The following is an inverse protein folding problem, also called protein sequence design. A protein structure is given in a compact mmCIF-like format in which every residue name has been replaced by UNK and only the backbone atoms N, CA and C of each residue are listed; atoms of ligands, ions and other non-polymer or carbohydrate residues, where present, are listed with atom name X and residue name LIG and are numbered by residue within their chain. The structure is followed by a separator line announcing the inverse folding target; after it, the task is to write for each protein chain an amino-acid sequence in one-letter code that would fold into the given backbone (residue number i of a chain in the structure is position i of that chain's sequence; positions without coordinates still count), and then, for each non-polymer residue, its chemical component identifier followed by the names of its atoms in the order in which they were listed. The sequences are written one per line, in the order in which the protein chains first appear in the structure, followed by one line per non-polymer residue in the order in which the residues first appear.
data_IF_919252388948
#
_entry.id   IF_919252388948
#
_cell.length_a   1.000
_cell.length_b   1.000
_cell.length_c   1.000
_cell.angle_alpha   90.00
_cell.angle_beta   90.00
_cell.angle_gamma   90.00
#
_symmetry.space_group_name_H-M   'P 1'
#
loop_
_entity.id
_entity.type
_entity.pdbx_description
1 polymer ?
#
# COMPACT_ATOMS: atom_id res chain seq x y z
N UNK A 1 -42.90 -7.84 -72.84
CA UNK A 1 -43.05 -8.57 -71.57
C UNK A 1 -41.98 -8.39 -70.82
N UNK A 2 -42.06 -7.56 -70.19
CA UNK A 2 -41.13 -7.01 -69.16
C UNK A 2 -41.12 -7.38 -67.62
N UNK A 3 -40.22 -8.45 -67.60
CA UNK A 3 -40.19 -9.35 -66.04
C UNK A 3 -39.99 -8.77 -64.86
N UNK A 4 -40.76 -8.51 -63.97
CA UNK A 4 -40.36 -7.93 -62.50
C UNK A 4 -39.78 -8.34 -61.76
N UNK A 5 -38.66 -8.61 -61.12
CA UNK A 5 -37.84 -9.36 -60.30
C UNK A 5 -38.38 -8.38 -58.62
N UNK A 6 -38.96 -8.88 -58.12
CA UNK A 6 -38.97 -9.18 -56.37
C UNK A 6 -38.36 -9.13 -55.62
N UNK A 7 -37.66 -8.05 -54.84
CA UNK A 7 -36.72 -8.17 -53.93
C UNK A 7 -36.80 -8.16 -52.49
N UNK A 8 -36.90 -9.30 -51.78
CA UNK A 8 -36.66 -9.31 -50.23
C UNK A 8 -35.94 -8.93 -49.56
N UNK A 9 -36.43 -7.91 -49.04
CA UNK A 9 -35.50 -7.13 -47.81
C UNK A 9 -35.65 -8.24 -46.38
N UNK A 10 -34.03 -8.39 -46.29
CA UNK A 10 -34.23 -9.10 -44.70
C UNK A 10 -33.86 -8.19 -44.17
N UNK A 11 -34.19 -7.93 -43.05
CA UNK A 11 -34.52 -6.85 -41.71
C UNK A 11 -33.77 -7.20 -41.01
N UNK A 12 -32.64 -6.88 -40.78
CA UNK A 12 -31.51 -7.47 -39.77
C UNK A 12 -31.85 -6.98 -38.41
N UNK A 13 -32.51 -7.39 -37.15
CA UNK A 13 -32.64 -6.91 -36.11
C UNK A 13 -31.18 -6.86 -35.37
N UNK A 14 -30.80 -5.57 -35.66
CA UNK A 14 -29.80 -5.58 -34.00
C UNK A 14 -30.18 -5.27 -32.72
N UNK A 15 -29.89 -6.59 -32.17
CA UNK A 15 -30.39 -6.14 -30.86
C UNK A 15 -29.41 -5.51 -30.09
N UNK A 16 -29.17 -4.36 -30.43
CA UNK A 16 -27.88 -3.27 -29.30
C UNK A 16 -28.27 -3.85 -27.95
N UNK A 17 -27.86 -4.44 -27.03
CA UNK A 17 -27.45 -4.51 -25.81
C UNK A 17 -27.26 -3.14 -24.88
N UNK A 18 -28.23 -2.25 -24.57
CA UNK A 18 -27.87 -0.98 -24.00
C UNK A 18 -27.19 -1.84 -22.68
N UNK A 19 -25.68 -1.45 -22.72
CA UNK A 19 -25.35 -1.64 -20.86
C UNK A 19 -25.91 -0.31 -20.21
N UNK A 20 -27.01 -0.55 -19.75
CA UNK A 20 -27.66 0.72 -18.71
C UNK A 20 -26.45 1.70 -18.07
N UNK A 21 -25.98 3.07 -18.41
CA UNK A 21 -25.14 4.05 -17.54
C UNK A 21 -25.96 3.72 -16.64
N UNK A 22 -24.76 3.60 -15.49
CA UNK A 22 -25.71 3.93 -13.88
C UNK A 22 -25.41 5.59 -14.27
N UNK A 23 -26.43 5.93 -12.95
CA UNK A 23 -26.89 7.61 -13.20
C UNK A 23 -25.71 8.02 -12.91
N UNK A 24 -25.59 9.21 -13.27
CA UNK A 24 -24.14 10.14 -12.93
C UNK A 24 -24.27 10.19 -11.43
N UNK A 25 -23.34 9.93 -10.55
CA UNK A 25 -22.75 10.17 -9.46
C UNK A 25 -23.04 11.38 -8.94
N UNK A 26 -23.95 11.86 -7.69
CA UNK A 26 -24.35 13.38 -7.40
C UNK A 26 -23.06 13.95 -7.09
N UNK A 27 -22.88 15.59 -7.69
CA UNK A 27 -20.96 15.55 -7.23
C UNK A 27 -21.16 15.75 -6.03
N UNK A 28 -20.17 15.28 -5.38
CA UNK A 28 -19.45 15.14 -3.86
C UNK A 28 -19.04 16.51 -3.78
N UNK A 29 -19.56 17.10 -2.08
CA UNK A 29 -18.96 18.14 -1.78
C UNK A 29 -17.72 17.90 -1.07
N UNK A 30 -16.99 19.14 -0.83
CA UNK A 30 -15.34 19.13 -0.41
C UNK A 30 -15.22 18.21 0.94
N UNK A 31 -13.97 17.69 0.76
CA UNK A 31 -13.74 16.69 1.89
C UNK A 31 -12.91 17.26 2.74
N UNK A 32 -13.45 16.84 4.45
CA UNK A 32 -12.47 17.95 5.29
C UNK A 32 -11.00 17.29 5.27
N UNK A 33 -10.14 18.03 5.22
CA UNK A 33 -8.53 18.20 5.12
C UNK A 33 -7.96 17.02 5.59
N UNK A 34 -8.16 16.87 6.99
CA UNK A 34 -7.86 15.81 8.13
C UNK A 34 -8.32 14.80 7.37
N UNK A 35 -9.43 14.65 7.09
CA UNK A 35 -10.24 13.22 6.66
C UNK A 35 -9.70 12.58 5.26
N UNK A 36 -9.49 13.76 4.04
CA UNK A 36 -9.09 13.18 3.33
C UNK A 36 -7.21 12.83 3.09
N UNK A 37 -6.70 13.55 4.66
CA UNK A 37 -5.51 12.96 4.46
C UNK A 37 -5.33 11.56 5.16
N UNK A 38 -6.24 11.33 6.01
CA UNK A 38 -6.25 9.99 7.10
C UNK A 38 -6.56 9.34 5.98
N UNK A 39 -7.12 9.00 5.10
CA UNK A 39 -8.18 8.18 4.01
C UNK A 39 -7.04 7.03 3.57
N UNK A 40 -5.85 7.36 3.14
CA UNK A 40 -4.92 6.63 2.27
C UNK A 40 -4.00 5.58 3.60
N UNK A 41 -3.84 6.79 4.94
CA UNK A 41 -3.17 6.02 5.91
C UNK A 41 -4.23 4.71 6.64
N UNK A 42 -5.61 5.62 7.13
CA UNK A 42 -6.19 3.98 7.35
C UNK A 42 -6.46 2.38 5.95
N UNK A 43 -6.29 3.15 5.09
CA UNK A 43 -6.68 1.84 4.03
C UNK A 43 -5.05 0.83 4.01
N UNK A 44 -4.12 1.88 4.65
CA UNK A 44 -2.68 1.20 4.40
C UNK A 44 -2.58 0.67 5.61
N UNK A 45 -2.58 1.30 6.96
CA UNK A 45 -2.06 0.65 7.92
C UNK A 45 -3.12 -1.00 7.67
N UNK A 46 -5.06 -0.95 7.58
CA UNK A 46 -5.22 -2.19 7.40
C UNK A 46 -4.66 -3.32 6.75
N UNK A 47 -4.05 -3.27 5.53
CA UNK A 47 -3.37 -4.15 5.15
C UNK A 47 -1.88 -4.49 5.56
N UNK A 48 -1.05 -3.45 5.63
CA UNK A 48 -0.16 -3.51 6.78
C UNK A 48 0.26 -3.98 7.79
N UNK A 49 -0.75 -3.75 8.70
CA UNK A 49 -0.98 -4.73 10.02
C UNK A 49 -1.14 -6.03 9.86
N UNK A 50 -2.50 -6.43 8.99
CA UNK A 50 -2.66 -7.65 8.75
C UNK A 50 -1.49 -8.16 8.32
N UNK A 51 -0.77 -7.99 7.41
CA UNK A 51 0.43 -9.01 6.82
C UNK A 51 1.24 -9.21 7.54
N UNK A 52 2.01 -8.45 8.62
CA UNK A 52 3.14 -8.43 9.59
C UNK A 52 2.48 -9.28 10.41
N UNK A 53 1.09 -9.15 11.21
CA UNK A 53 0.71 -10.54 12.17
C UNK A 53 0.25 -11.67 11.15
N UNK A 54 0.05 -11.93 9.83
CA UNK A 54 -0.11 -13.39 9.57
C UNK A 54 1.00 -13.91 9.26
N UNK A 55 2.71 -13.01 9.22
CA UNK A 55 3.93 -13.92 9.14
C UNK A 55 3.82 -14.25 10.58
N UNK A 56 4.24 -16.02 10.43
CA UNK A 56 4.69 -16.41 11.54
C UNK A 56 5.85 -16.03 12.25
N UNK A 57 6.08 -16.39 13.30
CA UNK A 57 7.07 -15.61 14.33
C UNK A 57 8.80 -15.96 13.79
N UNK A 58 8.37 -17.20 13.58
CA UNK A 58 10.20 -18.20 13.06
C UNK A 58 10.26 -17.46 11.57
N UNK A 59 9.15 -16.80 11.06
CA UNK A 59 9.53 -16.19 9.81
C UNK A 59 10.18 -14.63 9.42
N UNK A 60 10.20 -14.59 10.45
CA UNK A 60 10.62 -13.07 10.56
C UNK A 60 12.09 -13.05 10.57
N UNK A 61 13.31 -13.96 10.84
CA UNK A 61 14.40 -13.36 10.30
C UNK A 61 14.41 -14.04 8.55
N UNK A 62 13.55 -14.69 8.06
CA UNK A 62 13.00 -14.88 6.55
C UNK A 62 14.12 -13.50 5.80
N UNK A 63 15.30 -13.90 4.94
CA UNK A 63 15.26 -12.78 3.55
C UNK A 63 15.46 -13.61 2.43
N UNK A 64 15.11 -13.10 1.08
CA UNK A 64 15.19 -13.64 0.45
C UNK A 64 16.94 -14.40 0.15
N UNK A 65 16.74 -15.25 -0.90
CA UNK A 65 18.31 -15.80 -1.16
C UNK A 65 18.44 -16.48 -2.26
N UNK A 66 19.69 -16.22 -2.94
CA UNK A 66 19.87 -17.01 -4.09
C UNK A 66 19.32 -18.68 -4.49
N UNK A 67 19.42 -19.41 -3.12
CA UNK A 67 19.18 -20.40 -2.24
C UNK A 67 17.85 -20.74 -3.22
N UNK A 68 16.82 -20.07 -3.63
CA UNK A 68 15.70 -20.01 -3.46
C UNK A 68 15.52 -20.21 -5.15
N UNK A 69 16.55 -19.91 -5.90
CA UNK A 69 16.39 -20.08 -7.43
C UNK A 69 16.84 -21.32 -8.27
N UNK A 70 16.20 -22.11 -9.03
CA UNK A 70 17.22 -23.04 -9.70
C UNK A 70 18.32 -22.67 -10.53
N UNK A 71 18.59 -21.49 -11.17
CA UNK A 71 19.99 -21.13 -12.07
C UNK A 71 20.49 -20.06 -11.42
N UNK A 72 21.39 -20.16 -10.64
CA UNK A 72 21.72 -19.16 -9.89
C UNK A 72 22.70 -17.80 -10.57
N UNK A 73 22.95 -18.33 -11.95
CA UNK A 73 24.04 -17.82 -12.82
C UNK A 73 24.27 -16.12 -12.83
N UNK A 74 22.44 -15.35 -12.23
CA UNK A 74 23.01 -13.91 -12.07
C UNK A 74 21.52 -13.38 -11.05
N UNK A 75 21.42 -14.27 -10.16
CA UNK A 75 20.73 -13.68 -9.04
C UNK A 75 21.29 -13.27 -7.89
N UNK A 76 21.54 -11.75 -7.11
CA UNK A 76 22.13 -11.60 -6.52
C UNK A 76 21.39 -10.67 -5.18
N UNK A 77 21.12 -11.42 -4.24
CA UNK A 77 20.19 -11.56 -3.08
C UNK A 77 20.99 -10.84 -1.95
N UNK A 78 22.33 -10.93 -1.82
CA UNK A 78 23.55 -10.24 -0.66
C UNK A 78 22.99 -9.02 0.01
N UNK A 79 22.65 -9.06 1.03
CA UNK A 79 22.69 -7.55 2.15
C UNK A 79 20.79 -7.53 1.93
N UNK A 80 20.01 -8.19 0.90
CA UNK A 80 18.48 -7.92 1.56
C UNK A 80 18.59 -7.90 2.91
N UNK A 81 17.13 -6.92 3.40
CA UNK A 81 16.82 -7.00 4.96
C UNK A 81 15.69 -8.06 4.87
N UNK A 82 15.73 -8.86 6.02
CA UNK A 82 15.33 -9.81 6.55
C UNK A 82 13.76 -9.05 7.05
N UNK A 83 12.82 -9.73 6.74
CA UNK A 83 11.55 -9.59 7.19
C UNK A 83 11.20 -8.48 8.19
N UNK A 84 11.79 -9.03 9.23
CA UNK A 84 11.77 -8.09 10.52
C UNK A 84 12.46 -6.64 10.55
N UNK A 85 13.70 -6.82 9.77
CA UNK A 85 14.42 -5.52 9.37
C UNK A 85 13.33 -4.72 8.22
N UNK A 86 12.89 -5.05 7.35
CA UNK A 86 12.32 -4.95 6.49
C UNK A 86 10.97 -3.92 7.37
N UNK A 87 10.01 -4.62 8.20
CA UNK A 87 9.09 -3.90 8.77
C UNK A 87 9.69 -2.90 9.94
N UNK A 88 10.91 -3.26 10.60
CA UNK A 88 11.32 -2.08 11.63
C UNK A 88 11.76 -0.64 10.96
N UNK A 89 12.22 -1.07 9.25
CA UNK A 89 12.63 0.07 8.71
C UNK A 89 11.54 0.70 7.69
N UNK A 90 10.61 -0.02 7.84
CA UNK A 90 9.19 0.64 7.19
C UNK A 90 8.46 1.58 8.40
N UNK A 91 8.98 1.23 10.30
CA UNK A 91 8.22 1.90 11.08
C UNK A 91 9.22 3.35 11.33
N UNK A 92 10.91 3.26 11.21
CA UNK A 92 11.22 3.91 11.41
C UNK A 92 11.16 5.53 10.39
N UNK A 93 10.66 4.94 8.99
CA UNK A 93 10.60 5.86 8.17
C UNK A 93 9.24 6.51 8.93
N UNK A 94 7.94 5.76 9.26
CA UNK A 94 7.07 6.71 9.56
C UNK A 94 7.37 7.51 10.44
N UNK A 95 7.94 7.66 11.46
CA UNK A 95 8.34 8.40 12.31
C UNK A 95 8.93 9.65 11.44
N UNK A 96 10.20 9.28 10.37
CA UNK A 96 10.34 10.47 9.64
C UNK A 96 9.98 10.82 9.19
N UNK A 97 8.91 10.54 8.45
CA UNK A 97 7.75 11.07 7.34
C UNK A 97 7.01 12.09 8.49
N UNK A 98 6.54 11.41 9.14
CA UNK A 98 5.36 12.16 10.18
C UNK A 98 5.46 12.98 11.30
N UNK A 99 6.85 12.87 11.89
CA UNK A 99 7.13 14.14 12.61
C UNK A 99 7.36 15.69 12.77
N UNK A 100 7.99 16.00 11.15
CA UNK A 100 7.98 16.88 10.53
C UNK A 100 6.33 17.72 10.05
N UNK A 101 5.73 17.01 10.37
CA UNK A 101 4.29 17.03 9.80
C UNK A 101 3.57 18.04 11.74
N UNK A 102 3.81 17.42 12.53
CA UNK A 102 3.48 17.81 13.53
C UNK A 102 4.83 19.31 14.08
N UNK A 103 5.76 19.26 13.39
CA UNK A 103 6.61 20.24 13.31
C UNK A 103 7.88 19.54 14.80
N UNK A 104 7.64 18.22 14.73
CA UNK A 104 8.58 17.75 15.75
C UNK A 104 9.95 17.30 14.89
N UNK A 105 11.11 16.92 15.41
CA UNK A 105 12.13 16.13 15.07
C UNK A 105 11.98 14.46 15.16
N UNK A 106 12.23 14.11 14.64
CA UNK A 106 12.37 12.21 14.43
C UNK A 106 13.41 12.13 15.84
N UNK A 107 12.97 11.29 16.49
CA UNK A 107 14.09 10.90 17.85
C UNK A 107 15.00 9.72 17.36
N UNK A 108 15.76 10.31 17.82
CA UNK A 108 17.28 9.25 17.21
C UNK A 108 17.03 7.70 17.70
N UNK A 109 16.58 7.64 19.32
CA UNK A 109 16.99 6.83 19.93
C UNK A 109 16.05 6.17 20.05
N UNK A 110 14.51 6.56 19.76
CA UNK A 110 13.90 5.75 19.51
C UNK A 110 13.80 4.76 18.09
N UNK A 111 14.68 5.92 17.21
CA UNK A 111 14.41 5.10 15.85
C UNK A 111 15.92 4.06 16.04
N UNK A 112 16.90 4.35 16.46
CA UNK A 112 17.95 3.20 16.39
C UNK A 112 16.97 1.92 17.97
N UNK A 113 16.28 2.07 18.53
CA UNK A 113 15.78 1.06 19.24
C UNK A 113 14.96 0.37 18.60
N UNK A 114 13.90 1.07 17.71
CA UNK A 114 12.93 0.38 16.70
C UNK A 114 13.87 -0.69 15.93
N UNK A 115 14.60 -0.14 15.44
CA UNK A 115 16.16 -0.88 14.31
C UNK A 115 16.56 -2.25 15.20
N UNK A 116 16.47 -2.45 15.67
CA UNK A 116 17.09 -3.47 16.85
C UNK A 116 15.70 -4.59 17.09
N UNK A 117 15.10 -4.29 17.11
CA UNK A 117 13.42 -5.23 17.20
C UNK A 117 13.96 -6.62 15.94
N UNK A 118 13.62 -7.30 16.91
CA UNK A 118 13.82 -8.93 15.66
C UNK A 118 12.13 -9.66 16.46
N UNK A 119 11.93 -9.47 17.85
CA UNK A 119 10.44 -10.15 18.06
C UNK A 119 9.13 -9.94 17.44
N UNK A 120 8.50 -10.62 17.01
CA UNK A 120 6.99 -10.36 16.35
C UNK A 120 6.68 -9.36 16.85
N UNK A 121 6.40 -9.74 18.31
CA UNK A 121 5.14 -8.98 18.97
C UNK A 121 5.62 -7.38 19.40
N UNK A 122 6.98 -7.14 19.69
CA UNK A 122 7.66 -6.49 19.84
C UNK A 122 7.28 -5.18 18.80
N UNK A 123 7.63 -6.04 17.23
CA UNK A 123 7.70 -5.46 16.03
C UNK A 123 6.15 -5.21 15.46
N UNK A 124 5.29 -5.85 16.14
CA UNK A 124 4.22 -5.44 15.51
C UNK A 124 3.36 -4.12 16.44
N UNK A 125 3.41 -4.48 17.61
CA UNK A 125 3.05 -3.42 18.48
C UNK A 125 4.07 -1.82 18.57
N UNK A 126 5.27 -1.91 18.16
CA UNK A 126 5.79 -1.21 17.37
C UNK A 126 5.15 -0.58 16.33
N UNK A 127 4.45 -1.00 14.86
CA UNK A 127 3.78 -0.82 14.47
C UNK A 127 2.73 -0.45 14.41
N UNK A 128 2.04 -1.12 14.92
CA UNK A 128 0.82 -0.40 15.50
C UNK A 128 1.24 1.18 15.88
N UNK A 129 1.49 1.39 16.92
CA UNK A 129 2.20 2.71 17.62
C UNK A 129 2.93 3.86 16.61
N UNK A 130 2.93 3.69 15.53
CA UNK A 130 3.61 4.07 14.58
C UNK A 130 2.13 4.52 13.14
N UNK A 131 1.35 3.94 13.05
CA UNK A 131 0.34 3.89 12.36
C UNK A 131 -0.53 5.07 13.43
N UNK A 132 -0.77 5.01 14.76
CA UNK A 132 -1.37 5.96 15.29
C UNK A 132 -0.57 7.52 15.55
N UNK A 133 0.48 7.19 15.36
CA UNK A 133 1.35 8.75 15.20
C UNK A 133 0.97 9.07 14.23
N UNK A 134 0.91 8.49 13.05
CA UNK A 134 0.86 9.05 11.59
C UNK A 134 -0.84 9.37 11.81
N UNK A 135 -1.37 8.61 12.23
CA UNK A 135 -3.34 9.10 12.46
C UNK A 135 -3.15 10.97 13.20
N UNK A 136 -2.34 10.75 14.53
CA UNK A 136 -2.53 12.17 15.19
C UNK A 136 -1.36 13.35 13.29
N UNK A 137 -0.68 12.70 13.14
CA UNK A 137 -0.26 13.89 11.79
C UNK A 137 -1.16 14.14 10.77
N UNK A 138 -1.99 12.85 10.47
CA UNK A 138 -3.30 13.30 9.34
C UNK A 138 -4.52 14.18 10.03
N UNK A 139 -4.53 14.20 11.35
CA UNK A 139 -5.60 14.61 11.73
C UNK A 139 -4.95 16.25 12.28
N UNK A 140 -3.62 16.65 12.50
CA UNK A 140 -3.32 18.11 12.14
C UNK A 140 -3.39 18.75 10.77
N UNK A 141 -3.89 18.00 9.76
CA UNK A 141 -3.42 19.08 8.32
C UNK A 141 -4.69 19.39 8.45
N UNK A 142 -4.61 21.13 7.76
CA UNK A 142 -5.90 22.16 7.72
C UNK A 142 -5.71 22.42 6.55
N UNK A 143 -6.49 23.11 5.89
CA UNK A 143 -6.44 23.76 4.38
C UNK A 143 -5.64 24.83 4.26
N UNK A 144 -5.12 25.73 6.01
CA UNK A 144 -4.50 26.92 6.30
C UNK A 144 -3.10 26.36 6.10
N UNK A 145 -2.76 24.83 6.59
CA UNK A 145 -1.46 24.36 6.91
C UNK A 145 -0.73 23.41 5.85
N UNK A 146 -1.64 22.85 5.17
CA UNK A 146 -1.35 21.54 4.19
C UNK A 146 -0.45 21.57 3.16
N UNK A 147 -0.15 23.04 3.72
CA UNK A 147 1.03 23.48 1.73
C UNK A 147 2.36 24.17 2.79
N UNK A 148 2.38 24.44 4.00
CA UNK A 148 3.30 24.97 4.87
C UNK A 148 4.67 23.79 4.52
N UNK A 149 5.84 24.33 4.93
CA UNK A 149 6.80 23.41 4.58
C UNK A 149 7.09 22.59 5.93
N UNK A 150 7.41 21.20 5.35
CA UNK A 150 8.06 20.31 6.87
C UNK A 150 9.31 20.39 6.99
N UNK A 151 10.08 21.22 6.41
CA UNK A 151 11.86 20.56 6.92
C UNK A 151 12.32 19.88 6.13
N UNK A 152 11.98 19.38 5.63
CA UNK A 152 13.06 18.17 4.80
C UNK A 152 12.89 18.79 3.01
N UNK A 153 13.29 19.63 2.73
CA UNK A 153 13.41 20.45 1.45
C UNK A 153 12.97 21.25 0.73
N UNK A 154 12.86 21.68 -0.21
CA UNK A 154 12.34 22.83 -0.74
C UNK A 154 10.52 22.48 -0.90
N UNK A 155 10.41 21.50 -1.52
CA UNK A 155 9.09 20.90 -2.14
C UNK A 155 8.10 20.11 -1.32
N UNK A 156 9.03 19.41 0.52
CA UNK A 156 8.59 19.23 1.44
C UNK A 156 7.43 19.66 2.02
N UNK A 157 6.08 19.71 1.98
CA UNK A 157 5.29 20.41 2.39
C UNK A 157 4.60 19.45 3.63
N UNK A 158 3.62 19.71 4.70
CA UNK A 158 2.76 18.74 5.54
C UNK A 158 2.39 18.02 4.96
N UNK A 159 1.17 18.40 3.90
CA UNK A 159 0.62 17.30 3.61
C UNK A 159 1.71 16.40 2.45
N UNK A 160 2.28 16.51 1.79
CA UNK A 160 3.30 15.88 1.02
C UNK A 160 4.31 15.27 1.99
N UNK A 161 4.35 15.29 2.92
CA UNK A 161 5.55 14.44 4.27
C UNK A 161 4.40 13.18 4.95
N UNK A 162 3.17 13.44 4.79
CA UNK A 162 2.46 12.67 5.15
C UNK A 162 1.67 11.91 4.50
N UNK A 163 2.02 11.84 2.75
CA UNK A 163 1.72 11.07 2.07
C UNK A 163 2.78 10.53 1.67
N UNK A 164 4.33 11.37 1.61
CA UNK A 164 5.92 10.39 1.64
C UNK A 164 5.63 9.17 2.73
N UNK A 165 5.11 9.38 3.90
CA UNK A 165 5.19 7.75 4.58
C UNK A 165 3.91 6.68 4.38
N UNK A 166 3.22 7.56 3.95
CA UNK A 166 1.81 6.38 3.32
C UNK A 166 2.73 5.65 1.82
N UNK A 167 3.25 6.41 0.95
CA UNK A 167 3.55 6.07 -0.51
C UNK A 167 4.80 4.93 0.32
N UNK A 168 5.74 5.49 1.43
CA UNK A 168 6.82 4.58 1.45
C UNK A 168 6.27 3.41 2.21
N UNK A 169 5.15 2.88 2.91
CA UNK A 169 4.78 2.00 3.53
C UNK A 169 4.54 0.71 2.39
N UNK A 170 3.68 1.46 1.32
CA UNK A 170 2.96 0.72 -0.04
C UNK A 170 4.49 0.30 -0.76
N UNK A 171 5.01 0.71 -0.72
CA UNK A 171 6.60 -0.02 -1.56
C UNK A 171 6.81 -1.32 -0.92
N UNK A 172 7.23 -0.84 0.44
CA UNK A 172 7.77 -1.86 1.44
C UNK A 172 6.67 -3.39 1.73
N UNK A 173 5.43 -2.56 1.63
CA UNK A 173 4.25 -3.38 1.58
C UNK A 173 4.27 -4.39 0.37
N UNK A 174 4.32 -4.17 -0.93
CA UNK A 174 4.91 -4.75 -2.10
C UNK A 174 5.67 -5.48 -1.90
N UNK A 175 7.14 -5.67 -1.14
CA UNK A 175 8.06 -6.66 -0.74
C UNK A 175 7.93 -7.33 0.11
N UNK A 176 7.09 -6.81 0.98
CA UNK A 176 6.98 -7.91 2.31
C UNK A 176 5.72 -8.61 1.83
N UNK A 177 4.80 -8.49 0.47
CA UNK A 177 3.85 -9.17 0.01
C UNK A 177 4.41 -10.83 -0.59
N UNK A 178 5.69 -10.31 -1.58
CA UNK A 178 6.32 -11.24 -2.00
C UNK A 178 7.15 -12.28 -0.98
N UNK A 179 7.31 -11.47 -0.01
CA UNK A 179 8.30 -12.31 0.71
C UNK A 179 7.33 -13.18 1.79
N UNK A 180 6.36 -12.62 2.00
CA UNK A 180 4.88 -14.02 2.36
C UNK A 180 4.56 -14.69 1.70
N UNK A 181 4.84 -14.65 0.32
CA UNK A 181 4.12 -15.87 -0.11
C UNK A 181 5.37 -17.05 -0.81
N UNK A 182 6.49 -16.45 -1.10
CA UNK A 182 7.74 -17.11 -0.68
C UNK A 182 8.06 -18.34 0.93
N UNK A 183 7.16 -18.30 1.90
CA UNK A 183 7.32 -18.66 2.53
C UNK A 183 6.05 -19.39 2.83
N UNK A 184 4.98 -19.18 2.02
CA UNK A 184 3.34 -19.69 2.02
C UNK A 184 2.30 -19.20 2.69
N UNK A 185 2.87 -18.03 3.13
CA UNK A 185 2.02 -17.00 3.57
C UNK A 185 1.11 -16.17 2.77
N UNK A 186 -0.15 -16.28 2.34
CA UNK A 186 -1.32 -15.37 1.60
C UNK A 186 -1.10 -14.31 1.93
N UNK A 187 -1.26 -12.80 1.41
CA UNK A 187 -1.44 -11.68 2.52
C UNK A 187 -3.03 -11.31 2.22
N UNK A 188 -3.16 -11.42 3.41
CA UNK A 188 -4.86 -11.58 3.84
C UNK A 188 -5.63 -10.64 3.13
N UNK A 189 -5.14 -9.39 2.48
CA UNK A 189 -5.79 -8.22 2.01
C UNK A 189 -6.22 -9.00 0.49
N UNK A 190 -6.07 -10.05 0.23
CA UNK A 190 -5.74 -10.94 -1.61
C UNK A 190 -7.35 -11.83 -1.14
N UNK A 191 -7.39 -12.27 0.30
CA UNK A 191 -8.01 -13.29 0.01
C UNK A 191 -9.53 -13.05 -0.18
N UNK A 192 -10.18 -14.04 -0.64
CA UNK A 192 -11.22 -14.36 -1.37
C UNK A 192 -11.79 -13.61 -2.80
N UNK A 193 -10.28 -13.11 -3.41
CA UNK A 193 -10.27 -12.52 -4.66
C UNK A 193 -9.94 -14.06 -5.50
N UNK A 194 -10.69 -13.89 -6.82
CA UNK A 194 -9.77 -15.20 -7.77
C UNK A 194 -8.74 -14.69 -8.10
N UNK A 195 -7.81 -15.61 -8.42
CA UNK A 195 -6.31 -15.11 -9.01
C UNK A 195 -6.62 -14.82 -10.36
N UNK A 196 -5.64 -13.25 -9.91
CA UNK A 196 -5.37 -12.74 -11.22
C UNK A 196 -4.60 -13.19 -12.46
N UNK A 197 -3.68 -14.13 -12.03
CA UNK A 197 -3.50 -14.91 -13.19
C UNK A 197 -3.82 -16.43 -12.71
N UNK A 198 -4.97 -17.04 -13.13
CA UNK A 198 -4.84 -18.54 -13.08
C UNK A 198 -4.30 -19.11 -13.55
N UNK A 199 -4.51 -20.92 -12.84
CA UNK A 199 -3.13 -21.10 -13.78
C UNK A 199 -3.80 -21.82 -14.75
N UNK A 200 -2.79 -22.14 -15.99
CA UNK A 200 -2.51 -22.31 -17.30
C UNK A 200 -3.27 -23.89 -16.53
N UNK A 201 -4.33 -24.79 -16.78
CA UNK A 201 -4.67 -25.70 -16.60
C UNK A 201 -3.44 -27.04 -17.60
#
# INVERSE_FOLDING_TARGET
MKSKILAIAMAALCSTTMFGQAPPAAPQGPVEPAKAADFMLSNTEKDFIALIEAMPADKYSFAPSASLFKAPESVDFKGVRTFAQLVTHTIQANYFYWAPVLGEKPDQEKLATIGKLTEKDAIVKAAKESMEYGHKAAASITAANAFEGAGRGAASTKLISLAGGVIHIRDEYGQMVVWGRMVGVAPPASSGRPPANPANK
#
